data_IF_886512250872
#
_entry.id   IF_886512250872
#
_cell.length_a   1.000
_cell.length_b   1.000
_cell.length_c   1.000
_cell.angle_alpha   90.00
_cell.angle_beta   90.00
_cell.angle_gamma   90.00
#
_symmetry.space_group_name_H-M   'P 1'
#
loop_
_entity.id
_entity.type
_entity.pdbx_description
1 polymer ?
#
# COMPACT_ATOMS: atom_id res chain seq x y z
N UNK A 1 31.92 9.46 -20.26
CA UNK A 1 31.43 8.68 -19.36
C UNK A 1 30.17 9.24 -18.54
N UNK A 2 29.05 8.38 -18.88
CA UNK A 2 27.63 8.75 -17.81
C UNK A 2 27.27 7.11 -17.64
N UNK A 3 26.34 6.95 -16.63
CA UNK A 3 25.49 8.10 -15.79
C UNK A 3 25.26 7.68 -14.66
N UNK A 4 25.01 8.59 -13.57
CA UNK A 4 24.43 8.24 -12.08
C UNK A 4 24.44 9.28 -11.34
N UNK A 5 23.35 10.77 -12.04
CA UNK A 5 22.50 11.18 -11.48
C UNK A 5 21.12 10.79 -11.27
N UNK A 6 20.71 9.73 -10.32
CA UNK A 6 19.58 9.49 -9.95
C UNK A 6 19.58 10.21 -8.55
N UNK A 7 19.14 11.13 -8.61
CA UNK A 7 18.65 12.14 -7.31
C UNK A 7 17.56 12.86 -8.46
N UNK A 8 16.49 12.02 -9.25
CA UNK A 8 15.08 12.41 -9.42
C UNK A 8 13.93 11.86 -8.39
N UNK A 9 14.56 12.25 -6.87
CA UNK A 9 13.36 11.51 -6.04
C UNK A 9 13.60 12.26 -4.30
N UNK A 10 13.95 13.95 -5.35
CA UNK A 10 13.57 14.86 -4.13
C UNK A 10 12.27 15.57 -4.94
N UNK A 11 11.44 16.00 -3.98
CA UNK A 11 10.93 16.11 -2.52
C UNK A 11 9.06 16.75 -2.57
N UNK A 12 8.70 15.07 -3.00
CA UNK A 12 7.69 14.52 -2.76
C UNK A 12 6.92 13.66 -2.14
N UNK A 13 8.15 12.36 -1.54
CA UNK A 13 8.40 11.18 -1.86
C UNK A 13 8.59 10.35 -0.57
N UNK A 14 9.15 11.29 0.69
CA UNK A 14 8.69 10.64 1.77
C UNK A 14 7.61 10.49 2.63
N UNK A 15 6.47 11.08 1.57
CA UNK A 15 4.97 10.49 2.29
C UNK A 15 4.68 8.91 1.43
N UNK A 16 5.41 8.65 0.52
CA UNK A 16 5.19 7.70 -0.34
C UNK A 16 5.40 5.93 0.92
N UNK A 17 6.50 6.29 1.56
CA UNK A 17 6.70 4.91 2.68
C UNK A 17 5.68 4.92 3.68
N UNK A 18 5.51 6.21 4.10
CA UNK A 18 4.53 6.61 4.74
C UNK A 18 2.74 6.29 4.86
N UNK A 19 2.46 6.59 3.65
CA UNK A 19 1.36 5.93 2.94
C UNK A 19 1.50 4.51 3.19
N UNK A 20 2.10 4.26 2.48
CA UNK A 20 2.29 2.55 2.64
C UNK A 20 2.18 2.16 3.72
N UNK A 21 2.98 2.67 5.12
CA UNK A 21 3.06 1.97 6.55
C UNK A 21 1.38 2.21 7.03
N UNK A 22 0.91 3.37 6.30
CA UNK A 22 -0.54 3.96 6.96
C UNK A 22 -1.62 2.86 6.33
N UNK A 23 -0.89 2.63 4.97
CA UNK A 23 -1.79 1.29 4.23
C UNK A 23 -1.86 -0.01 5.25
N UNK A 24 -0.56 -0.73 5.45
CA UNK A 24 -0.39 -2.02 5.93
C UNK A 24 -0.61 -1.87 7.32
N UNK A 25 -0.51 -0.73 8.32
CA UNK A 25 -1.18 -0.71 9.43
C UNK A 25 -3.03 -0.87 9.35
N UNK A 26 -3.52 0.17 8.14
CA UNK A 26 -4.88 -0.14 8.20
C UNK A 26 -5.57 -1.45 7.80
N UNK A 27 -4.72 -2.05 6.96
CA UNK A 27 -5.03 -3.08 6.25
C UNK A 27 -4.91 -4.38 7.63
N UNK A 28 -4.00 -4.47 8.26
CA UNK A 28 -3.83 -5.35 9.71
C UNK A 28 -5.51 -4.88 10.77
N UNK A 29 -5.77 -3.96 10.98
CA UNK A 29 -6.77 -3.34 11.74
C UNK A 29 -7.66 -3.77 10.85
N UNK A 30 -8.03 -4.33 9.55
CA UNK A 30 -9.59 -4.93 9.14
C UNK A 30 -9.16 -6.79 9.79
N UNK A 31 -7.88 -6.92 10.14
CA UNK A 31 -8.35 -8.18 10.28
C UNK A 31 -8.40 -9.33 9.02
N UNK A 32 -8.44 -9.02 8.20
CA UNK A 32 -8.86 -9.62 6.74
C UNK A 32 -7.93 -10.73 6.23
N UNK A 33 -6.94 -10.65 6.49
CA UNK A 33 -5.76 -12.15 6.76
C UNK A 33 -5.44 -12.82 8.09
N UNK A 34 -5.30 -14.07 7.93
CA UNK A 34 -5.18 -14.71 9.15
C UNK A 34 -3.88 -14.19 9.73
N UNK A 35 -2.80 -13.55 9.00
CA UNK A 35 -1.56 -13.09 9.63
C UNK A 35 -1.20 -11.68 9.15
N UNK A 36 -0.65 -10.70 10.18
CA UNK A 36 -0.71 -9.34 9.75
C UNK A 36 0.57 -9.14 9.00
N UNK A 37 0.32 -8.37 8.18
CA UNK A 37 1.43 -7.94 7.29
C UNK A 37 2.57 -6.81 7.70
N UNK A 38 3.65 -7.21 7.14
CA UNK A 38 4.77 -6.40 8.06
C UNK A 38 4.69 -4.79 7.50
N UNK A 39 5.15 -3.89 8.52
CA UNK A 39 4.74 -2.23 7.99
C UNK A 39 5.81 -1.40 7.74
N UNK A 40 6.26 -2.25 6.47
CA UNK A 40 8.10 -1.19 6.49
C UNK A 40 7.90 -0.34 5.53
N UNK A 41 6.08 -0.03 4.87
CA UNK A 41 6.74 1.01 3.96
C UNK A 41 6.50 0.72 2.72
N UNK A 42 7.03 -0.52 2.56
CA UNK A 42 7.54 -0.99 1.43
C UNK A 42 6.02 -1.77 0.63
N UNK A 43 5.62 -1.60 -0.73
CA UNK A 43 5.02 -1.98 -1.83
C UNK A 43 4.62 -3.35 -2.11
N UNK A 44 5.24 -4.89 -1.31
CA UNK A 44 5.43 -6.07 -1.82
C UNK A 44 4.68 -7.03 -1.81
N UNK A 45 5.00 -8.03 -2.20
CA UNK A 45 3.95 -9.23 -2.44
C UNK A 45 2.60 -9.38 -1.68
N UNK A 46 3.31 -9.25 0.17
CA UNK A 46 2.77 -9.51 0.80
C UNK A 46 1.23 -7.47 1.42
N UNK A 47 2.02 -6.94 1.15
CA UNK A 47 1.05 -5.75 0.98
C UNK A 47 -0.30 -5.75 -0.09
N UNK A 48 0.03 -6.54 -1.55
CA UNK A 48 -0.83 -6.48 -2.82
C UNK A 48 -1.78 -7.34 -2.48
N UNK A 49 -1.12 -8.97 -2.01
CA UNK A 49 -1.82 -9.53 -1.38
C UNK A 49 -3.08 -9.33 -0.57
N UNK A 50 -2.74 -8.77 0.86
CA UNK A 50 -3.47 -8.03 1.49
C UNK A 50 -4.24 -6.76 1.24
N UNK A 51 -4.10 -5.68 0.06
CA UNK A 51 -4.93 -4.76 -0.53
C UNK A 51 -5.93 -5.72 -1.40
N UNK A 52 -5.91 -6.78 -2.01
CA UNK A 52 -6.72 -7.83 -2.86
C UNK A 52 -7.91 -8.06 -2.05
N UNK A 53 -6.99 -8.96 -0.55
CA UNK A 53 -7.97 -9.45 -0.09
C UNK A 53 -9.28 -8.26 0.85
N UNK A 54 -8.43 -6.94 1.09
CA UNK A 54 -9.61 -5.85 1.54
C UNK A 54 -10.46 -5.55 0.23
N UNK A 55 -9.59 -5.41 -0.90
CA UNK A 55 -10.51 -5.06 -1.98
C UNK A 55 -11.65 -6.19 -2.69
N UNK A 56 -11.48 -7.26 -2.23
CA UNK A 56 -12.84 -8.31 -2.69
C UNK A 56 -14.13 -8.37 -1.63
N UNK A 57 -13.41 -8.33 0.08
CA UNK A 57 -14.20 -7.85 0.98
C UNK A 57 -14.92 -6.97 1.10
N UNK A 58 -14.87 -5.39 0.57
CA UNK A 58 -15.33 -4.48 -0.35
C UNK A 58 -16.08 -4.45 -1.25
N UNK A 59 -16.42 -5.77 -2.06
CA UNK A 59 -16.64 -5.42 -3.11
C UNK A 59 -16.02 -4.72 -4.74
N UNK A 60 -14.86 -4.60 -4.06
CA UNK A 60 -14.08 -3.75 -5.08
C UNK A 60 -13.16 -4.64 -6.22
N UNK A 61 -12.92 -3.90 -7.13
CA UNK A 61 -11.50 -4.94 -7.86
C UNK A 61 -10.65 -4.79 -7.71
N UNK A 62 -9.95 -6.12 -7.60
CA UNK A 62 -8.87 -7.08 -6.79
C UNK A 62 -7.96 -7.30 -7.32
N UNK A 63 -7.33 -6.08 -8.48
CA UNK A 63 -6.11 -5.46 -9.11
C UNK A 63 -4.69 -5.72 -8.00
N UNK A 64 -5.38 -5.38 -6.84
CA UNK A 64 -4.36 -5.12 -5.90
C UNK A 64 -3.58 -3.71 -5.52
N UNK A 65 -4.29 -2.67 -6.71
CA UNK A 65 -3.73 -1.56 -6.96
C UNK A 65 -4.54 -0.57 -5.86
N UNK A 66 -3.64 0.22 -5.08
CA UNK A 66 -4.42 0.98 -4.22
C UNK A 66 -4.62 2.64 -4.54
N UNK A 67 -5.74 2.44 -5.87
CA UNK A 67 -6.43 3.70 -6.39
C UNK A 67 -7.35 4.46 -5.73
N UNK A 68 -7.75 5.24 -5.92
CA UNK A 68 -9.13 6.78 -4.92
C UNK A 68 -10.16 5.98 -4.85
N UNK A 69 -10.55 4.86 -5.21
CA UNK A 69 -11.61 4.01 -4.87
C UNK A 69 -11.42 3.01 -2.79
N UNK A 70 -9.80 2.58 -3.39
CA UNK A 70 -9.60 1.69 -2.43
C UNK A 70 -8.75 2.64 -1.13
N UNK A 71 -8.42 3.62 -1.40
CA UNK A 71 -8.16 4.20 -0.44
C UNK A 71 -9.40 5.29 0.22
N UNK A 72 -10.46 5.56 -0.39
CA UNK A 72 -11.64 5.95 -0.17
C UNK A 72 -12.36 5.05 1.14
N UNK A 73 -12.14 3.76 0.90
CA UNK A 73 -12.90 2.27 1.48
C UNK A 73 -11.86 2.00 2.78
N UNK A 74 -10.69 2.74 2.77
CA UNK A 74 -10.00 2.32 3.66
C UNK A 74 -9.98 3.82 4.94
N UNK A 75 -10.44 4.81 4.37
CA UNK A 75 -10.53 5.89 5.05
C UNK A 75 -12.06 6.06 6.05
N UNK A 76 -12.85 4.91 5.47
CA UNK A 76 -14.10 4.90 6.34
C UNK A 76 -14.29 3.98 7.28
#
# INVERSE_FOLDING_TARGET
MAPSTTLQYIEGDLMRGQSVRTLQARLNDFRLLDKPIQVDGVFGRETKLAVMSFQEKRGLKMDGIVGTETTKALSR
#
